data_IF_505229365201
#
_entry.id   IF_505229365201
#
_cell.length_a   1.000
_cell.length_b   1.000
_cell.length_c   1.000
_cell.angle_alpha   90.00
_cell.angle_beta   90.00
_cell.angle_gamma   90.00
#
_symmetry.space_group_name_H-M   'P 1'
#
loop_
_entity.id
_entity.type
_entity.pdbx_description
1 polymer ?
#
# COMPACT_ATOMS: atom_id res chain seq x y z
N UNK A 1 -4.56 -0.02 -12.19
CA UNK A 1 -5.13 0.18 -11.57
C UNK A 1 -4.55 1.79 -11.40
N UNK A 2 -5.59 2.94 -11.38
CA UNK A 2 -5.50 4.23 -11.39
C UNK A 2 -6.05 4.39 -9.76
N UNK A 3 -5.03 5.25 -9.07
CA UNK A 3 -5.27 5.86 -7.89
C UNK A 3 -5.19 7.41 -7.70
N UNK A 4 -6.39 7.71 -7.44
CA UNK A 4 -6.83 9.18 -7.78
C UNK A 4 -7.27 9.76 -6.18
N UNK A 5 -6.55 11.17 -5.46
CA UNK A 5 -7.85 11.82 -4.44
C UNK A 5 -8.51 12.81 -4.93
N UNK A 6 -9.99 12.67 -5.12
CA UNK A 6 -10.94 13.64 -5.21
C UNK A 6 -10.94 14.69 -4.26
N UNK A 7 -10.96 16.08 -4.69
CA UNK A 7 -11.24 17.04 -4.10
C UNK A 7 -12.45 16.78 -2.57
N UNK A 8 -13.28 16.48 -3.39
CA UNK A 8 -14.43 15.91 -2.20
C UNK A 8 -14.54 14.55 -1.11
N UNK A 9 -13.12 13.89 -1.82
CA UNK A 9 -12.74 12.77 -0.57
C UNK A 9 -11.60 13.38 0.80
N UNK A 10 -11.10 14.64 0.23
CA UNK A 10 -10.51 15.61 1.81
C UNK A 10 -10.84 16.00 2.23
N UNK A 11 -10.30 15.81 3.54
CA UNK A 11 -10.76 16.74 4.95
C UNK A 11 -10.88 18.21 4.79
N UNK A 12 -12.00 18.40 5.73
CA UNK A 12 -11.87 20.07 4.66
C UNK A 12 -12.04 20.89 6.27
N UNK A 13 -11.15 21.97 6.31
CA UNK A 13 -10.59 22.99 6.93
C UNK A 13 -11.42 23.01 7.52
N UNK A 14 -12.07 23.13 8.55
CA UNK A 14 -12.93 23.83 9.81
C UNK A 14 -12.53 24.85 9.94
N UNK A 15 -11.26 25.26 9.93
CA UNK A 15 -10.98 27.20 9.66
C UNK A 15 -11.39 27.85 8.41
N UNK A 16 -10.88 27.18 7.50
CA UNK A 16 -11.01 27.81 6.17
C UNK A 16 -12.16 27.26 5.01
N UNK A 17 -13.37 26.57 5.58
CA UNK A 17 -14.45 25.82 4.88
C UNK A 17 -14.06 25.46 3.25
N UNK A 18 -12.71 24.54 3.02
CA UNK A 18 -11.94 24.76 1.81
C UNK A 18 -11.23 23.35 1.98
N UNK A 19 -11.05 22.41 1.06
CA UNK A 19 -10.23 20.77 1.33
C UNK A 19 -9.40 21.01 1.65
N UNK A 20 -8.66 20.21 2.58
CA UNK A 20 -7.04 20.68 3.01
C UNK A 20 -6.40 20.05 1.89
N UNK A 21 -5.43 20.92 1.11
CA UNK A 21 -4.58 20.56 0.50
C UNK A 21 -3.48 19.76 1.42
N UNK A 22 -3.06 18.65 1.09
CA UNK A 22 -1.69 17.94 1.47
C UNK A 22 -1.03 18.57 0.72
N UNK A 23 0.79 19.67 1.10
CA UNK A 23 1.36 19.68 0.21
C UNK A 23 2.42 18.57 -0.62
N UNK A 24 2.48 17.72 0.14
CA UNK A 24 2.84 16.66 0.13
C UNK A 24 2.50 15.28 -0.60
N UNK A 25 1.14 15.52 -0.89
CA UNK A 25 0.58 14.76 -2.41
C UNK A 25 1.66 14.64 -3.88
N UNK A 26 1.92 15.75 -4.08
CA UNK A 26 2.79 16.01 -5.23
C UNK A 26 3.90 14.60 -4.94
N UNK A 27 4.75 15.21 -4.25
CA UNK A 27 6.16 14.27 -3.72
C UNK A 27 5.72 13.17 -3.19
N UNK A 28 4.59 12.49 -2.75
CA UNK A 28 4.34 11.27 -2.91
C UNK A 28 4.24 10.61 -3.50
N UNK A 29 3.42 11.28 -4.55
CA UNK A 29 3.56 10.34 -6.45
C UNK A 29 4.73 10.53 -7.17
N UNK A 30 5.55 11.39 -6.72
CA UNK A 30 6.76 11.76 -7.25
C UNK A 30 7.67 10.47 -6.85
N UNK A 31 7.50 10.44 -5.68
CA UNK A 31 8.84 9.34 -4.52
C UNK A 31 8.31 7.92 -5.09
N UNK A 32 7.07 7.73 -5.24
CA UNK A 32 6.17 6.20 -5.50
C UNK A 32 6.81 5.70 -6.89
N UNK A 33 6.12 6.87 -8.01
CA UNK A 33 7.17 6.61 -9.55
C UNK A 33 8.30 6.12 -9.82
N UNK A 34 9.31 7.54 -8.92
CA UNK A 34 10.81 6.67 -8.30
C UNK A 34 11.27 5.54 -7.97
N UNK A 35 10.24 5.04 -7.12
CA UNK A 35 10.73 3.67 -6.21
C UNK A 35 10.34 2.68 -7.27
N UNK A 36 9.10 3.01 -7.71
CA UNK A 36 9.21 2.10 -8.89
C UNK A 36 9.57 1.76 -10.00
N UNK A 37 10.08 2.60 -10.46
CA UNK A 37 11.03 2.78 -11.71
C UNK A 37 12.64 2.37 -11.09
N UNK A 38 13.06 2.29 -10.18
CA UNK A 38 13.88 1.67 -9.58
C UNK A 38 14.06 0.77 -9.06
N UNK A 39 12.97 -0.03 -8.47
CA UNK A 39 12.50 -1.28 -7.79
C UNK A 39 12.09 -2.43 -9.41
N UNK A 40 11.77 -1.55 -10.48
CA UNK A 40 11.78 -2.21 -11.82
C UNK A 40 13.24 -2.68 -12.42
N UNK A 41 14.12 -1.54 -12.49
CA UNK A 41 15.20 -1.38 -12.85
C UNK A 41 15.99 -2.48 -12.67
N UNK A 42 16.39 -2.26 -10.68
CA UNK A 42 17.31 -3.00 -9.93
C UNK A 42 17.15 -4.06 -9.10
N UNK A 43 15.66 -4.44 -9.20
CA UNK A 43 14.88 -5.53 -8.06
C UNK A 43 14.68 -6.53 -8.98
N UNK A 44 15.03 -7.99 -8.43
CA UNK A 44 14.47 -9.08 -9.14
C UNK A 44 13.36 -9.40 -7.94
N UNK A 45 11.77 -8.57 -7.53
CA UNK A 45 10.90 -8.08 -7.15
C UNK A 45 10.08 -7.91 -7.75
N UNK A 46 8.60 -8.94 -7.31
CA UNK A 46 7.11 -8.28 -8.17
C UNK A 46 6.94 -7.43 -7.69
N UNK A 47 7.14 -6.20 -8.75
CA UNK A 47 6.62 -5.05 -8.62
C UNK A 47 5.79 -4.73 -9.48
N UNK A 48 4.19 -3.37 -9.02
CA UNK A 48 3.27 -3.15 -10.82
C UNK A 48 4.12 -2.54 -11.52
N UNK A 49 3.95 -2.81 -12.82
CA UNK A 49 4.90 -1.76 -13.83
C UNK A 49 4.00 -0.37 -14.13
N UNK A 50 5.07 0.37 -14.02
CA UNK A 50 4.43 2.03 -13.93
C UNK A 50 3.48 2.01 -15.35
N UNK A 51 2.53 2.65 -15.66
CA UNK A 51 1.86 2.50 -17.02
C UNK A 51 2.10 4.32 -17.09
N UNK A 52 1.45 5.47 -16.26
CA UNK A 52 1.20 6.66 -16.55
C UNK A 52 1.24 7.37 -14.91
N UNK A 53 1.50 8.65 -14.98
CA UNK A 53 1.29 9.31 -13.73
C UNK A 53 1.49 10.86 -13.93
N UNK A 54 0.54 11.62 -13.16
CA UNK A 54 0.76 13.15 -13.68
C UNK A 54 -0.39 13.65 -12.81
N UNK A 55 -0.57 14.85 -13.44
CA UNK A 55 -2.05 15.76 -12.79
C UNK A 55 -3.01 15.75 -14.12
N UNK A 56 -3.84 15.39 -13.94
CA UNK A 56 -5.27 15.62 -15.00
C UNK A 56 -5.52 17.14 -15.27
N UNK A 57 -6.83 17.38 -16.22
CA UNK A 57 -7.04 18.03 -16.23
C UNK A 57 -8.27 19.15 -15.46
N UNK A 58 -8.56 18.48 -14.65
CA UNK A 58 -9.21 18.83 -13.12
C UNK A 58 -8.00 18.80 -12.10
N UNK A 59 -6.81 18.74 -12.43
CA UNK A 59 -5.70 19.15 -11.12
C UNK A 59 -5.90 18.34 -10.20
N UNK A 60 -6.34 16.94 -10.49
CA UNK A 60 -5.99 15.52 -9.99
C UNK A 60 -5.17 14.76 -9.97
N UNK A 61 -4.16 14.87 -8.91
CA UNK A 61 -3.07 14.00 -9.37
C UNK A 61 -2.94 12.35 -9.38
N UNK A 62 -2.50 11.67 -10.11
CA UNK A 62 -3.00 10.08 -10.71
C UNK A 62 -1.48 9.53 -10.60
N UNK A 63 -1.73 7.81 -10.21
CA UNK A 63 -0.85 7.06 -10.53
C UNK A 63 -1.47 5.78 -11.09
N UNK A 64 -1.25 5.38 -12.13
CA UNK A 64 -1.44 4.45 -13.01
C UNK A 64 -0.88 2.80 -13.26
N UNK A 65 -1.03 1.84 -12.92
CA UNK A 65 -0.11 0.70 -12.85
C UNK A 65 -0.83 -0.18 -13.35
N UNK A 66 -0.14 -1.43 -13.79
CA UNK A 66 -0.46 -2.72 -14.06
C UNK A 66 -1.09 -3.15 -12.68
N UNK A 67 -2.51 -4.59 -12.99
CA UNK A 67 -3.03 -4.87 -11.86
C UNK A 67 -1.77 -5.87 -11.07
N UNK A 68 -1.62 -6.46 -10.47
CA UNK A 68 -0.66 -7.37 -9.91
C UNK A 68 -1.78 -8.21 -9.59
N UNK A 69 -1.40 -9.90 -10.43
CA UNK A 69 -2.44 -10.86 -9.35
C UNK A 69 -2.06 -11.14 -8.11
N UNK A 70 -2.87 -11.45 -7.48
CA UNK A 70 -2.43 -12.13 -6.28
C UNK A 70 -4.01 -12.05 -5.22
N UNK A 71 -3.77 -12.85 -4.17
CA UNK A 71 -4.55 -12.65 -3.14
C UNK A 71 -4.42 -11.47 -1.96
N UNK A 72 -4.78 -11.05 -1.62
CA UNK A 72 -4.63 -9.67 -0.53
C UNK A 72 -4.94 -10.95 0.78
N UNK A 73 -3.70 -10.80 1.64
CA UNK A 73 -3.90 -11.68 2.50
C UNK A 73 -4.84 -11.38 4.02
N UNK A 74 -5.55 -10.63 4.05
CA UNK A 74 -7.17 -10.81 4.63
C UNK A 74 -7.83 -11.82 4.03
N UNK A 75 -7.76 -12.43 3.02
CA UNK A 75 -8.58 -12.94 2.28
C UNK A 75 -8.42 -14.40 2.74
N UNK A 76 -7.55 -15.14 2.84
CA UNK A 76 -7.09 -16.50 3.36
C UNK A 76 -8.10 -17.04 4.46
N UNK A 77 -7.58 -16.62 5.47
CA UNK A 77 -8.94 -16.56 7.01
C UNK A 77 -9.73 -16.15 6.66
N UNK A 78 -10.43 -15.89 5.95
CA UNK A 78 -11.71 -15.74 6.06
C UNK A 78 -13.17 -16.90 5.00
N UNK A 79 -12.07 -17.48 4.15
CA UNK A 79 -12.64 -18.78 3.64
C UNK A 79 -11.91 -19.62 3.01
N UNK A 80 -11.66 -21.30 3.77
CA UNK A 80 -10.68 -21.98 3.12
C UNK A 80 -11.09 -22.30 1.43
N UNK A 81 -9.89 -21.85 1.21
CA UNK A 81 -9.72 -21.79 -0.57
C UNK A 81 -8.54 -23.54 -0.73
N UNK A 82 -8.60 -24.26 -0.05
CA UNK A 82 -8.31 -25.70 -0.11
C UNK A 82 -8.85 -26.77 0.66
N UNK A 83 -10.02 -27.07 0.72
CA UNK A 83 -10.98 -27.87 1.16
C UNK A 83 -10.57 -29.08 1.73
N UNK A 84 -10.28 -29.87 0.52
CA UNK A 84 -9.81 -31.13 0.51
C UNK A 84 -8.52 -31.65 1.19
N UNK A 85 -7.66 -30.61 1.31
CA UNK A 85 -6.36 -30.41 1.97
C UNK A 85 -6.11 -30.06 3.40
N UNK A 86 -7.81 -29.22 3.79
CA UNK A 86 -7.43 -29.02 5.21
C UNK A 86 -8.41 -30.33 6.11
N UNK A 87 -8.91 -30.93 5.47
CA UNK A 87 -10.03 -31.90 5.58
C UNK A 87 -11.48 -31.48 6.44
N UNK A 88 -11.83 -30.31 5.58
CA UNK A 88 -12.94 -29.72 6.07
C UNK A 88 -14.19 -30.73 5.77
N UNK A 89 -14.89 -31.04 6.38
CA UNK A 89 -16.12 -31.64 6.49
C UNK A 89 -17.02 -30.21 6.03
N UNK A 90 -17.93 -31.07 5.11
CA UNK A 90 -18.83 -30.22 4.33
C UNK A 90 -19.50 -29.10 4.41
N UNK A 91 -19.66 -29.24 6.60
CA UNK A 91 -20.39 -27.96 7.42
C UNK A 91 -19.27 -26.82 7.68
N UNK A 92 -18.05 -27.11 6.70
CA UNK A 92 -17.12 -25.74 7.39
C UNK A 92 -16.46 -24.88 5.68
N UNK A 93 -17.59 -25.32 5.00
CA UNK A 93 -17.16 -25.04 3.26
C UNK A 93 -17.61 -23.13 3.63
N UNK A 94 -16.67 -22.13 3.27
CA UNK A 94 -17.27 -21.08 2.91
C UNK A 94 -17.09 -20.19 4.90
N UNK A 95 -16.70 -20.74 5.62
CA UNK A 95 -16.29 -20.40 7.04
C UNK A 95 -14.61 -19.95 6.85
N UNK A 96 -14.38 -19.73 8.08
CA UNK A 96 -12.99 -18.91 8.11
C UNK A 96 -12.27 -20.30 8.45
N UNK A 97 -10.66 -19.83 8.46
CA UNK A 97 -9.58 -21.00 8.29
C UNK A 97 -8.71 -20.47 8.77
N UNK A 98 -8.84 -21.05 9.84
CA UNK A 98 -6.76 -20.88 10.32
C UNK A 98 -5.55 -21.25 9.62
N UNK A 99 -5.76 -22.16 9.25
CA UNK A 99 -4.83 -23.18 8.70
C UNK A 99 -4.77 -22.49 7.09
N UNK A 100 -5.37 -21.97 6.13
CA UNK A 100 -5.43 -20.91 5.47
C UNK A 100 -4.73 -19.68 5.50
N UNK A 101 -4.97 -18.82 6.97
CA UNK A 101 -4.65 -17.96 7.48
C UNK A 101 -3.03 -18.09 7.71
N UNK A 102 -2.31 -19.02 8.50
CA UNK A 102 -1.30 -19.67 9.13
C UNK A 102 -0.21 -19.52 7.84
N UNK A 103 -1.00 -20.66 7.04
CA UNK A 103 -0.21 -20.98 5.61
C UNK A 103 0.20 -19.76 4.54
N UNK A 104 -0.73 -18.86 3.99
CA UNK A 104 -0.86 -17.44 4.21
C UNK A 104 0.76 -16.66 4.32
N UNK A 105 0.04 -16.43 5.96
CA UNK A 105 1.09 -15.75 6.67
C UNK A 105 2.64 -16.23 6.54
N UNK A 106 2.92 -17.28 6.58
CA UNK A 106 4.21 -18.40 6.09
C UNK A 106 4.99 -18.08 4.58
N UNK A 107 4.36 -17.99 3.86
CA UNK A 107 4.73 -17.58 2.62
C UNK A 107 4.74 -16.46 2.61
N UNK A 108 3.97 -15.34 3.20
CA UNK A 108 4.44 -13.86 3.22
C UNK A 108 6.15 -13.66 3.92
N UNK A 109 5.55 -14.23 5.05
CA UNK A 109 7.42 -14.32 5.65
C UNK A 109 8.42 -14.89 5.05
N UNK A 110 8.06 -16.05 4.21
CA UNK A 110 9.19 -16.34 3.56
C UNK A 110 9.49 -16.08 2.50
N UNK A 111 8.52 -14.86 1.62
CA UNK A 111 8.68 -13.88 0.66
C UNK A 111 9.48 -13.05 1.13
N UNK A 112 9.42 -12.60 2.25
CA UNK A 112 9.94 -11.10 2.82
C UNK A 112 11.61 -11.73 2.98
N UNK A 113 11.92 -12.85 3.94
CA UNK A 113 12.90 -12.68 4.49
C UNK A 113 14.18 -13.36 3.16
N UNK A 114 13.14 -14.36 2.11
CA UNK A 114 14.15 -14.62 1.30
C UNK A 114 14.08 -14.32 0.13
N UNK A 115 12.74 -12.92 -0.33
CA UNK A 115 13.23 -12.75 -1.57
C UNK A 115 13.00 -11.31 -1.51
N UNK A 116 12.02 -10.56 -0.46
CA UNK A 116 12.12 -9.02 -0.80
C UNK A 116 13.37 -8.38 0.28
N UNK A 117 13.56 -8.98 0.97
CA UNK A 117 14.87 -7.97 1.99
C UNK A 117 16.32 -8.07 1.37
N UNK A 118 16.77 -9.25 1.18
CA UNK A 118 17.99 -9.46 0.16
C UNK A 118 17.62 -8.24 -1.23
N UNK A 119 16.51 -8.48 -2.02
CA UNK A 119 17.06 -7.57 -2.99
C UNK A 119 16.91 -6.26 -2.43
N UNK A 120 15.94 -5.81 -1.49
CA UNK A 120 16.32 -4.53 -1.26
C UNK A 120 17.39 -3.95 -0.44
N UNK A 121 18.06 -4.77 0.05
CA UNK A 121 19.56 -4.41 0.78
C UNK A 121 20.47 -4.69 -0.17
N UNK A 122 20.33 -5.07 -1.35
CA UNK A 122 21.42 -4.80 -2.48
C UNK A 122 21.24 -3.07 -3.10
N UNK A 123 19.74 -2.45 -3.11
CA UNK A 123 19.38 -1.26 -3.29
C UNK A 123 20.56 -0.19 -2.41
N UNK A 124 21.62 -0.10 -2.46
CA UNK A 124 22.32 0.70 -1.83
C UNK A 124 22.38 2.20 -2.55
N UNK A 125 22.55 3.56 -1.93
CA UNK A 125 22.26 4.38 -2.48
C UNK A 125 23.10 5.39 -1.31
N UNK A 126 24.18 6.56 -1.74
CA UNK A 126 25.06 7.10 -1.10
C UNK A 126 24.37 8.63 -0.88
N UNK A 127 23.26 8.72 -1.14
CA UNK A 127 22.23 9.87 -1.12
C UNK A 127 20.77 9.26 -0.15
N UNK A 128 20.10 9.88 0.64
CA UNK A 128 18.81 9.72 1.44
C UNK A 128 17.67 9.84 0.63
N UNK A 129 18.01 10.35 -0.92
CA UNK A 129 17.14 11.03 -1.55
C UNK A 129 16.36 10.19 -2.88
N UNK A 130 15.36 9.69 -2.91
CA UNK A 130 14.78 9.21 -3.91
C UNK A 130 13.97 10.59 -4.70
N UNK A 131 14.69 11.06 -6.01
CA UNK A 131 14.40 12.34 -6.92
C UNK A 131 14.80 13.53 -5.79
N UNK A 132 16.05 13.76 -5.33
CA UNK A 132 15.99 14.88 -4.69
C UNK A 132 15.49 15.24 -3.29
N UNK A 133 14.19 14.11 -3.01
CA UNK A 133 13.21 14.75 -2.00
C UNK A 133 12.94 13.59 -1.28
N UNK A 134 12.84 13.76 0.12
CA UNK A 134 12.83 13.04 1.25
C UNK A 134 11.63 13.53 1.98
N UNK A 135 10.32 12.17 1.96
CA UNK A 135 9.35 12.93 2.53
C UNK A 135 9.72 12.44 4.41
N UNK A 136 9.45 13.96 5.08
CA UNK A 136 10.14 13.23 6.15
C UNK A 136 8.45 12.27 6.70
N UNK A 137 9.18 11.44 7.79
CA UNK A 137 8.32 10.68 8.79
C UNK A 137 7.41 11.34 9.04
N UNK A 138 5.62 10.56 8.76
CA UNK A 138 4.55 11.45 9.57
C UNK A 138 4.94 12.46 10.54
N UNK A 139 4.87 13.48 9.83
CA UNK A 139 4.88 14.74 10.61
C UNK A 139 3.16 15.00 10.56
N UNK A 140 3.42 16.51 11.59
CA UNK A 140 2.11 16.97 13.04
C UNK A 140 0.41 16.46 11.70
N UNK A 141 0.09 17.02 10.48
CA UNK A 141 -0.24 16.50 9.49
C UNK A 141 -0.38 15.49 9.39
N UNK A 142 -0.52 14.13 9.75
CA UNK A 142 -0.60 12.86 9.69
C UNK A 142 -1.67 12.45 10.49
N UNK A 143 -1.62 13.32 11.74
CA UNK A 143 -2.14 13.06 13.06
C UNK A 143 -3.71 12.96 13.15
N UNK A 144 -4.60 13.59 12.43
CA UNK A 144 -5.86 13.82 12.48
C UNK A 144 -7.19 12.59 12.25
N UNK A 145 -6.82 11.63 11.93
CA UNK A 145 -7.28 10.41 11.74
C UNK A 145 -7.64 9.34 13.62
N UNK A 146 -6.89 9.80 14.45
CA UNK A 146 -7.10 8.73 15.65
C UNK A 146 -7.15 9.63 16.90
N UNK A 147 -8.17 10.81 16.64
CA UNK A 147 -9.11 11.11 18.62
C UNK A 147 -10.74 11.50 17.99
N UNK A 148 -11.22 10.28 17.63
CA UNK A 148 -12.59 10.46 18.05
C UNK A 148 -13.04 9.14 19.22
N UNK A 149 -12.59 9.36 20.35
CA UNK A 149 -13.24 8.27 21.30
C UNK A 149 -12.80 7.84 22.82
N UNK A 150 -13.11 9.20 23.98
CA UNK A 150 -13.58 8.71 24.67
C UNK A 150 -12.94 9.61 25.99
N UNK A 151 -12.89 10.91 25.91
CA UNK A 151 -13.38 11.71 27.65
C UNK A 151 -14.24 10.91 28.01
N UNK A 152 -13.68 9.65 29.46
CA UNK A 152 -14.25 10.29 30.69
C UNK A 152 -12.97 9.70 31.98
N UNK A 153 -12.70 10.51 32.69
CA UNK A 153 -12.54 9.73 34.00
C UNK A 153 -12.61 8.30 34.27
#
# INVERSE_FOLDING_TARGET
MKREIPLSKRNVSSLMGKPIENPWFKVHFQNETAALQRLRSQAKIPVPNLRSWGEDSEGLRFLETDLVGGVQLERPGKECRMPNFHSLNGEKIGKSCDQCADLAQKNLSQFVEEKLLPNLKSLTSSTTRLNEFVIPPRGPWALSTDQVGGLNV
#
